data_IF_665310505140
#
_entry.id   IF_665310505140
#
_cell.length_a   1.000
_cell.length_b   1.000
_cell.length_c   1.000
_cell.angle_alpha   90.00
_cell.angle_beta   90.00
_cell.angle_gamma   90.00
#
_symmetry.space_group_name_H-M   'P 1'
#
loop_
_entity.id
_entity.type
_entity.pdbx_description
1 polymer ?
#
# COMPACT_ATOMS: atom_id res chain seq x y z
N UNK A 1 -14.83 -11.38 -23.92
CA UNK A 1 -14.28 -12.10 -23.21
C UNK A 1 -13.31 -12.47 -22.22
N UNK A 2 -13.32 -12.42 -21.09
CA UNK A 2 -12.35 -12.18 -19.93
C UNK A 2 -11.68 -13.51 -19.90
N UNK A 3 -10.31 -13.81 -20.45
CA UNK A 3 -9.38 -14.88 -20.18
C UNK A 3 -9.27 -15.36 -19.07
N UNK A 4 -10.04 -16.56 -18.44
CA UNK A 4 -9.63 -16.76 -17.60
C UNK A 4 -8.22 -17.74 -17.10
N UNK A 5 -7.36 -17.06 -16.93
CA UNK A 5 -5.93 -17.82 -16.79
C UNK A 5 -5.51 -18.00 -15.55
N UNK A 6 -5.32 -18.68 -14.98
CA UNK A 6 -4.93 -19.45 -14.03
C UNK A 6 -4.15 -18.68 -13.11
N UNK A 7 -4.50 -17.74 -12.08
CA UNK A 7 -3.61 -16.72 -11.24
C UNK A 7 -2.84 -17.13 -10.17
N UNK A 8 -1.30 -17.20 -10.34
CA UNK A 8 -0.16 -17.57 -9.72
C UNK A 8 -0.03 -16.67 -8.57
N UNK A 9 -1.28 -16.73 -7.47
CA UNK A 9 -0.46 -15.52 -6.52
C UNK A 9 0.94 -15.85 -5.62
N UNK A 10 0.79 -16.76 -5.50
CA UNK A 10 2.64 -17.37 -5.08
C UNK A 10 4.14 -16.23 -5.72
N UNK A 11 3.62 -16.27 -6.82
CA UNK A 11 4.76 -15.26 -7.84
C UNK A 11 5.06 -13.93 -7.54
N UNK A 12 3.55 -13.06 -6.87
CA UNK A 12 3.53 -12.00 -6.87
C UNK A 12 3.50 -11.55 -5.57
N UNK A 13 3.43 -12.58 -4.11
CA UNK A 13 3.41 -12.27 -2.48
C UNK A 13 4.80 -11.44 -2.52
N UNK A 14 4.63 -10.45 -1.38
CA UNK A 14 5.69 -9.53 -1.29
C UNK A 14 6.31 -10.18 -0.15
N UNK A 15 7.67 -9.78 -0.33
CA UNK A 15 8.98 -10.45 0.77
C UNK A 15 7.57 -9.91 2.28
N UNK A 16 7.93 -11.04 3.26
CA UNK A 16 6.96 -10.71 4.41
C UNK A 16 8.31 -10.91 5.61
N UNK A 17 8.10 -10.46 6.88
CA UNK A 17 8.65 -10.54 8.03
C UNK A 17 8.11 -10.79 8.86
N UNK A 18 8.02 -12.01 9.56
CA UNK A 18 7.03 -12.10 10.82
C UNK A 18 5.08 -11.50 10.55
N UNK A 19 4.72 -12.18 9.06
CA UNK A 19 3.85 -11.87 8.92
C UNK A 19 3.64 -10.51 8.39
N UNK A 20 4.46 -9.64 8.25
CA UNK A 20 4.52 -8.14 7.91
C UNK A 20 5.14 -8.13 6.80
N UNK A 21 4.79 -7.17 5.66
CA UNK A 21 5.87 -7.30 4.25
C UNK A 21 6.72 -6.13 4.65
N UNK A 22 7.84 -6.22 3.91
CA UNK A 22 9.51 -5.75 4.36
C UNK A 22 9.44 -4.72 4.73
N UNK A 23 9.13 -3.67 2.88
CA UNK A 23 9.33 -2.46 3.11
C UNK A 23 8.55 -1.37 4.21
N UNK A 24 7.44 -1.75 4.73
CA UNK A 24 6.56 -0.85 5.45
C UNK A 24 7.04 -1.26 7.07
N UNK A 25 7.14 -2.20 6.89
CA UNK A 25 8.16 -2.84 8.57
C UNK A 25 9.02 -2.06 8.57
N UNK A 26 9.81 -1.98 7.58
CA UNK A 26 11.17 -1.04 7.60
C UNK A 26 10.82 0.03 7.44
N UNK A 27 9.84 1.31 6.88
CA UNK A 27 9.31 2.39 6.97
C UNK A 27 9.06 2.74 8.60
N UNK A 28 8.63 1.33 9.28
CA UNK A 28 8.07 1.75 10.49
C UNK A 28 9.06 2.06 11.33
N UNK A 29 10.20 0.85 11.52
CA UNK A 29 11.31 0.75 12.44
C UNK A 29 12.49 1.88 12.44
N UNK A 30 12.32 2.13 11.20
CA UNK A 30 13.35 3.34 10.69
C UNK A 30 12.64 4.95 11.23
N UNK A 31 11.32 5.05 11.25
CA UNK A 31 10.65 6.69 11.19
C UNK A 31 10.72 6.23 12.98
N UNK A 32 10.09 5.24 14.02
CA UNK A 32 10.35 5.54 15.57
C UNK A 32 11.50 5.25 16.06
N UNK A 33 12.56 4.56 15.10
CA UNK A 33 13.89 4.81 15.83
C UNK A 33 14.50 6.01 15.84
N UNK A 34 14.70 6.66 14.58
CA UNK A 34 14.46 7.47 14.26
C UNK A 34 14.17 9.10 15.50
N UNK A 35 13.34 9.20 15.34
CA UNK A 35 12.30 9.45 16.39
C UNK A 35 12.66 9.62 17.88
N UNK A 36 12.94 8.13 18.27
CA UNK A 36 13.39 7.74 19.46
C UNK A 36 14.95 8.33 19.98
N UNK A 37 15.89 8.86 18.57
CA UNK A 37 16.96 8.97 19.13
C UNK A 37 16.71 10.47 19.34
N UNK A 38 16.08 11.17 18.68
CA UNK A 38 15.81 12.58 18.83
C UNK A 38 14.81 12.79 20.22
N UNK A 39 14.71 12.22 20.79
CA UNK A 39 13.78 12.47 21.87
C UNK A 39 13.94 11.02 22.85
N UNK A 40 13.37 10.13 23.26
CA UNK A 40 13.53 8.91 24.49
C UNK A 40 13.42 7.56 23.35
N UNK A 41 14.35 6.44 24.27
CA UNK A 41 14.67 5.18 23.85
C UNK A 41 13.34 4.53 24.16
N UNK A 42 12.46 4.87 24.92
CA UNK A 42 11.49 4.22 25.45
C UNK A 42 10.41 4.03 24.02
N UNK A 43 10.11 5.32 23.47
CA UNK A 43 9.79 5.68 22.01
C UNK A 43 9.80 4.25 21.08
N UNK A 44 11.27 3.23 21.29
CA UNK A 44 11.25 2.03 20.69
C UNK A 44 9.80 0.86 20.71
N UNK A 45 9.74 0.88 21.95
CA UNK A 45 8.42 -0.09 22.59
C UNK A 45 7.32 -0.05 21.71
N UNK A 46 6.90 1.21 21.13
CA UNK A 46 5.82 1.81 20.70
C UNK A 46 5.50 1.30 19.12
N UNK A 47 7.05 0.53 18.65
CA UNK A 47 7.34 -0.31 17.16
C UNK A 47 6.85 -2.06 17.64
N UNK A 48 6.52 -2.36 18.56
CA UNK A 48 6.03 -3.30 19.36
C UNK A 48 4.07 -3.84 18.87
N UNK A 49 3.74 -2.17 19.54
CA UNK A 49 2.44 -2.02 18.99
C UNK A 49 2.07 -1.66 17.39
N UNK A 50 2.95 -0.80 16.44
CA UNK A 50 2.85 -0.23 15.26
C UNK A 50 2.55 -1.50 14.45
N UNK A 51 4.05 -2.69 14.79
CA UNK A 51 4.02 -3.86 14.21
C UNK A 51 2.61 -4.82 14.13
N UNK A 52 2.11 -4.94 15.53
CA UNK A 52 0.72 -5.64 15.48
C UNK A 52 0.13 -4.99 14.57
N UNK A 53 -0.34 -3.93 14.65
CA UNK A 53 -1.37 -3.27 13.89
C UNK A 53 -1.46 -3.43 12.12
N UNK A 54 -0.06 -3.84 11.82
CA UNK A 54 0.30 -4.03 10.55
C UNK A 54 0.11 -5.16 10.26
N UNK A 55 0.17 -6.12 11.08
CA UNK A 55 -0.04 -7.75 10.80
C UNK A 55 -1.76 -7.89 11.01
N UNK A 56 -2.27 -6.61 11.50
CA UNK A 56 -4.02 -6.86 11.92
C UNK A 56 -4.56 -6.27 10.44
N UNK A 57 -4.07 -5.79 9.72
CA UNK A 57 -4.02 -5.05 8.50
C UNK A 57 -4.02 -6.16 7.18
N UNK A 58 -2.50 -6.47 7.33
CA UNK A 58 -2.70 -7.55 6.58
C UNK A 58 -3.09 -8.99 6.38
N UNK A 59 -3.66 -9.00 7.34
CA UNK A 59 -4.46 -10.38 7.98
C UNK A 59 -5.47 -10.56 6.70
N UNK A 60 -5.82 -9.93 6.03
CA UNK A 60 -7.09 -10.61 5.10
C UNK A 60 -6.24 -10.38 3.31
N UNK A 61 -5.31 -9.49 3.41
CA UNK A 61 -4.75 -9.37 1.79
C UNK A 61 -3.33 -8.82 2.25
N UNK A 62 -2.43 -9.76 1.75
CA UNK A 62 -1.04 -9.47 1.78
C UNK A 62 -0.27 -8.63 0.74
N UNK A 63 -0.92 -7.61 -0.12
CA UNK A 63 -1.17 -7.20 -0.90
C UNK A 63 -1.77 -5.73 -0.70
N UNK A 64 -2.29 -5.22 0.83
CA UNK A 64 -2.97 -4.45 1.01
C UNK A 64 -1.80 -3.11 1.02
N UNK A 65 -1.10 -2.85 2.00
CA UNK A 65 0.00 -1.91 1.80
C UNK A 65 -0.09 -1.82 0.62
N UNK A 66 0.09 -2.05 -0.89
CA UNK A 66 0.62 -2.02 -1.99
C UNK A 66 -0.71 -1.14 -2.47
N UNK A 67 -1.46 -1.58 -2.44
CA UNK A 67 -3.21 -0.88 -2.58
C UNK A 67 -2.95 0.57 -1.74
N UNK A 68 -3.03 0.63 -0.58
CA UNK A 68 -2.83 2.19 0.32
C UNK A 68 -1.91 3.04 -0.40
N UNK A 69 -0.37 2.66 -0.87
CA UNK A 69 0.38 3.04 -1.53
C UNK A 69 0.10 3.62 -2.42
N UNK A 70 -1.00 2.79 -3.50
CA UNK A 70 -1.25 3.58 -5.32
C UNK A 70 -2.45 4.48 -4.33
N UNK A 71 -3.37 3.97 -3.53
CA UNK A 71 -3.77 5.32 -3.69
C UNK A 71 -3.54 6.49 -3.08
N UNK A 72 -2.82 6.26 -2.50
CA UNK A 72 -1.75 7.68 -1.91
C UNK A 72 -1.23 8.38 -2.97
N UNK A 73 -0.85 7.83 -3.72
CA UNK A 73 0.25 8.37 -5.20
C UNK A 73 -0.94 8.80 -5.61
N UNK A 74 -1.86 8.22 -5.86
CA UNK A 74 -3.14 9.06 -6.69
C UNK A 74 -3.77 10.33 -6.70
N UNK A 75 -3.73 10.15 -5.15
CA UNK A 75 -4.09 11.22 -4.31
C UNK A 75 -3.44 12.57 -4.68
N UNK A 76 -1.79 12.38 -4.27
CA UNK A 76 -1.08 13.50 -4.25
C UNK A 76 -0.89 13.72 -6.37
N UNK A 77 -0.64 12.67 -7.20
CA UNK A 77 -0.02 12.90 -8.49
C UNK A 77 -1.23 13.60 -9.18
N UNK A 78 -2.22 13.65 -8.72
CA UNK A 78 -3.67 14.61 -9.65
C UNK A 78 -3.76 15.71 -9.27
N UNK A 79 -2.48 16.90 -9.87
CA UNK A 79 -2.61 18.16 -9.65
C UNK A 79 -4.00 19.00 -10.17
N UNK A 80 -4.46 18.38 -11.46
CA UNK A 80 -5.37 18.71 -12.73
C UNK A 80 -6.76 18.15 -11.90
N UNK A 81 -6.99 17.45 -11.31
CA UNK A 81 -7.74 17.29 -10.50
C UNK A 81 -9.31 18.34 -10.32
N UNK A 82 -8.79 19.66 -9.83
CA UNK A 82 -9.18 20.57 -9.59
C UNK A 82 -10.06 21.34 -10.78
N UNK A 83 -9.16 21.41 -12.03
CA UNK A 83 -10.30 21.96 -13.40
C UNK A 83 -10.83 20.53 -13.71
N UNK A 84 -10.32 19.72 -14.04
CA UNK A 84 -11.07 18.35 -15.02
C UNK A 84 -12.32 17.73 -13.61
N UNK A 85 -12.10 17.97 -12.57
CA UNK A 85 -12.95 16.99 -11.54
C UNK A 85 -12.69 15.77 -11.44
N UNK A 86 -12.21 15.10 -12.34
CA UNK A 86 -12.21 13.48 -12.75
C UNK A 86 -10.37 13.11 -13.07
N UNK A 87 -10.13 11.96 -12.95
CA UNK A 87 -8.92 11.84 -12.74
C UNK A 87 -8.80 10.25 -14.16
N UNK A 88 -8.12 10.34 -14.77
CA UNK A 88 -7.89 9.30 -16.03
C UNK A 88 -6.40 8.39 -15.91
N UNK A 89 -6.05 7.48 -15.54
CA UNK A 89 -5.25 6.66 -14.90
C UNK A 89 -4.32 5.93 -16.50
N UNK A 90 -5.36 5.50 -17.01
CA UNK A 90 -5.39 4.74 -18.36
C UNK A 90 -6.06 5.21 -19.71
N UNK A 91 -5.55 4.95 -20.88
CA UNK A 91 -6.64 5.57 -21.97
C UNK A 91 -7.79 4.40 -22.80
N UNK A 92 -8.23 3.96 -21.52
CA UNK A 92 -9.78 3.38 -21.81
C UNK A 92 -10.13 3.68 -22.88
N UNK A 93 -9.63 2.97 -24.36
CA UNK A 93 -10.59 3.53 -25.36
C UNK A 93 -12.29 2.29 -25.34
N UNK A 94 -13.56 3.14 -24.52
CA UNK A 94 -14.34 2.88 -24.71
C UNK A 94 -15.40 2.74 -26.00
N UNK A 95 -15.63 1.48 -26.21
CA UNK A 95 -16.13 0.91 -27.38
C UNK A 95 -18.06 1.67 -27.33
N UNK A 96 -18.37 2.41 -28.19
CA UNK A 96 -19.97 2.28 -28.00
C UNK A 96 -20.84 1.48 -27.74
N UNK A 97 -21.24 1.36 -27.04
CA UNK A 97 -22.40 -0.01 -26.41
C UNK A 97 -23.24 0.71 -27.19
N UNK A 98 -24.05 -0.08 -28.37
CA UNK A 98 -25.43 0.49 -29.58
C UNK A 98 -26.27 0.21 -28.60
N UNK A 99 -27.30 0.50 -28.24
CA UNK A 99 -28.52 0.53 -27.98
C UNK A 99 -29.17 -0.15 -28.76
#
# INVERSE_FOLDING_TARGET
>A
MIRRDPLFKGCTRPAMVCGVPVIPFFVVVFAVGFLSILTTVLLNFLTIGLVYVMRMIVKNDDQRFRIIGLWLYFRIQDMNRGFWKASAYSPVTYKKRWR
#
